data_IF_830021520518
#
_entry.id   IF_830021520518
#
_cell.length_a   1.000
_cell.length_b   1.000
_cell.length_c   1.000
_cell.angle_alpha   90.00
_cell.angle_beta   90.00
_cell.angle_gamma   90.00
#
_symmetry.space_group_name_H-M   'P 1'
#
loop_
_entity.id
_entity.type
_entity.pdbx_description
1 polymer ?
#
# COMPACT_ATOMS: atom_id res chain seq x y z
N UNK A 1 -28.56 -35.70 1.26
CA UNK A 1 -27.80 -35.25 0.38
C UNK A 1 -26.39 -36.21 0.22
N UNK A 2 -26.28 -36.37 -1.05
CA UNK A 2 -24.98 -37.68 -1.00
C UNK A 2 -23.86 -36.59 -1.29
N UNK A 3 -22.80 -37.09 -0.57
CA UNK A 3 -21.75 -35.95 -0.94
C UNK A 3 -20.79 -36.09 -2.17
N UNK A 4 -20.46 -35.76 -2.97
CA UNK A 4 -20.19 -35.75 -4.22
C UNK A 4 -18.46 -35.64 -3.80
N UNK A 5 -18.11 -36.72 -4.33
CA UNK A 5 -16.79 -36.76 -4.84
C UNK A 5 -15.65 -35.51 -5.90
N UNK A 6 -14.56 -34.76 -5.38
CA UNK A 6 -14.23 -33.79 -5.83
C UNK A 6 -13.83 -33.85 -7.44
N UNK A 7 -14.16 -33.18 -7.96
CA UNK A 7 -13.49 -33.17 -9.21
C UNK A 7 -12.17 -33.46 -9.74
N UNK A 8 -11.23 -34.13 -10.52
CA UNK A 8 -10.33 -34.60 -10.72
C UNK A 8 -9.48 -33.17 -11.13
N UNK A 9 -7.92 -32.93 -10.50
CA UNK A 9 -7.39 -32.00 -10.58
C UNK A 9 -7.41 -31.78 -12.31
N UNK A 10 -7.06 -29.75 -12.60
CA UNK A 10 -6.80 -29.15 -13.73
C UNK A 10 -5.57 -29.64 -14.71
N UNK A 11 -4.88 -29.66 -15.52
CA UNK A 11 -4.08 -29.39 -15.83
C UNK A 11 -3.21 -27.88 -15.60
N UNK A 12 -2.31 -27.75 -15.27
CA UNK A 12 -1.85 -26.58 -14.88
C UNK A 12 -1.84 -25.31 -15.92
N UNK A 13 -2.13 -24.45 -15.70
CA UNK A 13 -2.52 -23.10 -16.20
C UNK A 13 -1.42 -22.65 -17.32
N UNK A 14 -0.21 -22.85 -17.09
CA UNK A 14 0.74 -22.51 -17.46
C UNK A 14 0.84 -23.30 -19.32
N UNK A 15 0.80 -22.81 -20.01
CA UNK A 15 0.79 -23.56 -21.51
C UNK A 15 1.67 -24.47 -21.87
N UNK A 16 2.65 -24.78 -21.33
CA UNK A 16 4.30 -25.59 -21.74
C UNK A 16 4.01 -26.82 -20.14
N UNK A 17 3.48 -26.47 -19.28
CA UNK A 17 3.35 -27.21 -17.86
C UNK A 17 2.41 -28.59 -18.06
N UNK A 18 3.26 -30.05 -18.18
CA UNK A 18 2.38 -31.11 -18.16
C UNK A 18 1.62 -31.66 -17.07
N UNK A 19 2.12 -30.81 -15.54
CA UNK A 19 1.78 -30.70 -14.34
C UNK A 19 0.33 -31.02 -13.78
N UNK A 20 -0.12 -31.34 -12.82
CA UNK A 20 -1.52 -31.04 -12.17
C UNK A 20 -1.73 -29.83 -11.42
N UNK A 21 -2.62 -29.22 -11.66
CA UNK A 21 -3.04 -28.00 -10.99
C UNK A 21 -2.92 -28.36 -8.95
N UNK A 22 -2.29 -27.82 -8.25
CA UNK A 22 -2.43 -27.83 -7.04
C UNK A 22 -3.19 -26.94 -6.36
N UNK A 23 -3.48 -25.77 -6.54
CA UNK A 23 -4.11 -24.71 -6.25
C UNK A 23 -4.77 -23.53 -7.02
N UNK A 24 -5.63 -22.67 -7.11
CA UNK A 24 -5.63 -21.51 -8.35
C UNK A 24 -5.14 -21.77 -9.94
N UNK A 25 -5.60 -23.20 -10.18
CA UNK A 25 -5.16 -23.58 -11.57
C UNK A 25 -3.75 -23.78 -12.02
N UNK A 26 -2.48 -23.54 -11.02
CA UNK A 26 -1.53 -23.76 -11.21
C UNK A 26 -0.55 -24.64 -10.34
N UNK A 27 0.29 -25.94 -10.79
CA UNK A 27 0.91 -26.72 -9.54
C UNK A 27 2.24 -25.59 -8.74
N UNK A 28 2.58 -26.54 -8.19
CA UNK A 28 3.25 -25.47 -7.25
C UNK A 28 4.50 -24.81 -7.13
N UNK A 29 5.16 -25.49 -8.66
CA UNK A 29 6.62 -24.63 -9.44
C UNK A 29 6.03 -23.46 -10.09
N UNK A 30 5.00 -23.28 -10.69
CA UNK A 30 4.28 -21.75 -10.79
C UNK A 30 3.09 -21.47 -9.95
N UNK A 31 2.97 -21.47 -8.77
CA UNK A 31 2.63 -20.49 -7.92
C UNK A 31 2.79 -19.20 -7.66
N UNK A 32 2.59 -17.85 -7.46
CA UNK A 32 3.28 -16.93 -7.57
C UNK A 32 4.16 -16.59 -6.81
N UNK A 33 5.12 -16.76 -6.14
CA UNK A 33 6.20 -16.38 -5.16
C UNK A 33 5.78 -15.78 -4.15
N UNK A 34 5.36 -15.43 -3.40
CA UNK A 34 4.31 -14.49 -2.01
C UNK A 34 6.29 -13.37 -2.50
N UNK A 35 5.40 -12.28 -2.22
CA UNK A 35 6.37 -10.96 -2.11
C UNK A 35 7.49 -10.11 -3.44
N UNK A 36 7.57 -11.97 -4.17
CA UNK A 36 8.84 -11.62 -5.34
C UNK A 36 8.44 -10.25 -6.23
N UNK A 37 8.88 -9.67 -6.86
CA UNK A 37 8.71 -8.67 -7.32
C UNK A 37 8.63 -7.07 -6.46
N UNK A 38 8.56 -7.45 -5.37
CA UNK A 38 7.97 -6.18 -4.88
C UNK A 38 9.71 -5.23 -4.22
N UNK A 39 9.83 -4.13 -4.74
CA UNK A 39 10.81 -3.12 -4.64
C UNK A 39 10.70 -2.23 -3.21
N UNK A 40 11.88 -2.47 -2.54
CA UNK A 40 12.03 -2.09 -1.13
C UNK A 40 11.66 -0.49 -0.65
N UNK A 41 11.37 -0.03 0.34
CA UNK A 41 11.00 1.19 0.70
C UNK A 41 11.62 2.05 0.04
N UNK A 42 12.80 1.80 0.06
CA UNK A 42 13.75 2.89 0.03
C UNK A 42 13.85 3.22 -1.64
N UNK A 43 13.84 1.92 -2.89
CA UNK A 43 13.50 1.74 -4.24
C UNK A 43 12.21 2.78 -4.66
N UNK A 44 11.36 2.77 -3.59
CA UNK A 44 9.45 2.67 -4.54
C UNK A 44 9.59 4.21 -4.12
N UNK A 45 10.20 5.18 -2.78
CA UNK A 45 10.28 6.52 -2.55
C UNK A 45 11.37 7.18 -2.81
N UNK A 46 12.80 6.72 -2.48
CA UNK A 46 13.74 7.24 -2.90
C UNK A 46 14.34 7.84 -1.58
N UNK A 47 13.39 7.37 -0.50
CA UNK A 47 14.19 7.49 1.06
C UNK A 47 14.66 6.59 2.00
N UNK A 48 16.15 6.05 1.92
CA UNK A 48 16.38 5.28 3.33
C UNK A 48 15.52 5.75 4.41
N UNK A 49 15.77 4.68 5.76
CA UNK A 49 15.01 4.39 7.17
C UNK A 49 16.21 5.75 7.65
N UNK A 50 17.47 5.68 7.32
CA UNK A 50 17.91 6.53 7.94
C UNK A 50 17.93 8.21 7.67
N UNK A 51 17.47 8.54 6.58
CA UNK A 51 16.93 9.58 5.99
C UNK A 51 16.00 9.86 6.28
N UNK A 52 14.41 9.07 6.74
CA UNK A 52 13.57 9.29 7.59
C UNK A 52 13.35 9.36 8.95
N UNK A 53 14.42 8.54 9.49
CA UNK A 53 14.57 9.11 10.91
C UNK A 53 14.88 10.46 10.69
N UNK A 54 16.24 10.83 10.30
CA UNK A 54 16.82 12.37 10.19
C UNK A 54 15.68 13.51 9.84
N UNK A 55 14.83 13.08 8.94
CA UNK A 55 13.18 14.06 9.04
C UNK A 55 12.06 13.84 10.14
N UNK A 56 12.52 13.06 10.91
CA UNK A 56 11.35 13.18 11.86
C UNK A 56 11.83 13.97 12.97
N UNK A 57 13.13 13.54 13.15
CA UNK A 57 13.77 14.66 13.92
C UNK A 57 13.56 15.95 13.86
N UNK A 58 13.73 16.26 12.48
CA UNK A 58 14.07 18.01 12.24
C UNK A 58 12.01 18.49 12.11
N UNK A 59 11.28 17.94 12.19
CA UNK A 59 9.84 17.96 12.49
C UNK A 59 9.54 18.29 13.69
N UNK A 60 10.37 17.15 14.61
CA UNK A 60 9.58 17.08 15.74
C UNK A 60 10.33 18.42 16.58
N UNK A 61 11.73 18.92 16.12
CA UNK A 61 12.37 20.08 16.52
C UNK A 61 11.49 21.23 16.00
N UNK A 62 10.86 21.42 14.80
CA UNK A 62 10.07 22.42 14.24
C UNK A 62 8.69 22.84 15.05
N UNK A 63 8.44 21.26 14.62
CA UNK A 63 6.83 21.67 15.76
C UNK A 63 6.30 21.21 17.05
N UNK A 64 8.11 21.22 17.98
CA UNK A 64 7.98 20.97 19.62
C UNK A 64 7.33 19.62 19.71
N UNK A 65 7.22 18.44 19.23
CA UNK A 65 6.56 17.67 19.60
C UNK A 65 5.62 17.64 19.56
N UNK A 66 4.64 18.61 18.99
CA UNK A 66 3.25 18.31 18.95
C UNK A 66 2.60 17.52 17.44
N UNK A 67 1.33 17.74 17.62
CA UNK A 67 0.87 16.84 16.48
C UNK A 67 -0.27 17.99 15.86
N UNK A 68 0.69 17.83 13.69
CA UNK A 68 0.06 19.04 13.16
C UNK A 68 -0.82 19.03 12.79
N UNK A 69 -1.78 18.19 13.74
CA UNK A 69 -3.39 18.03 13.23
C UNK A 69 -4.37 18.21 14.82
N UNK A 70 -3.84 18.07 15.68
CA UNK A 70 -4.73 18.31 16.59
C UNK A 70 -4.49 19.56 17.48
N UNK A 71 -2.34 19.43 17.98
CA UNK A 71 -1.60 20.20 18.26
C UNK A 71 -1.32 19.21 20.07
N UNK A 72 -1.73 18.32 20.29
CA UNK A 72 -1.85 17.18 20.77
C UNK A 72 0.03 17.09 20.87
N UNK A 73 0.77 17.67 22.50
CA UNK A 73 2.11 17.36 22.82
C UNK A 73 2.58 16.20 24.00
N UNK A 74 1.53 15.57 24.27
CA UNK A 74 1.43 14.52 24.92
C UNK A 74 1.21 12.94 24.65
N UNK A 75 1.26 12.79 23.55
CA UNK A 75 1.18 11.71 22.95
C UNK A 75 2.42 10.59 23.15
N UNK A 76 2.03 9.45 23.43
CA UNK A 76 3.13 8.77 23.76
C UNK A 76 3.67 8.14 22.76
N UNK A 77 3.85 8.22 21.39
CA UNK A 77 4.65 8.26 20.44
C UNK A 77 3.59 9.05 18.74
N UNK A 78 4.59 9.52 18.40
CA UNK A 78 4.68 10.20 17.12
C UNK A 78 4.97 9.38 15.72
N UNK A 79 4.16 9.59 14.75
CA UNK A 79 4.23 8.49 13.21
C UNK A 79 4.67 10.18 12.67
N UNK A 80 5.53 10.27 12.11
CA UNK A 80 6.26 10.72 11.07
C UNK A 80 5.14 10.48 9.41
N UNK A 81 4.31 11.67 9.05
CA UNK A 81 3.29 11.68 8.31
C UNK A 81 3.75 12.33 7.02
N UNK A 82 3.31 11.94 5.78
CA UNK A 82 2.91 13.34 4.84
C UNK A 82 1.56 13.55 4.84
N UNK A 83 1.75 15.60 5.21
CA UNK A 83 0.33 16.30 4.76
C UNK A 83 -0.36 15.85 3.90
N UNK A 84 0.12 15.82 2.28
CA UNK A 84 -0.36 15.24 1.41
C UNK A 84 0.45 13.73 0.68
N UNK A 85 -0.34 13.02 0.97
CA UNK A 85 0.48 11.70 0.24
C UNK A 85 0.99 11.54 -0.89
N UNK A 86 2.18 11.06 -1.03
CA UNK A 86 3.38 11.17 -2.55
C UNK A 86 2.30 10.48 -3.45
N UNK A 87 1.61 10.00 -3.21
CA UNK A 87 0.37 9.11 -4.58
C UNK A 87 -0.43 10.46 -4.84
N UNK A 88 -0.60 11.66 -4.23
CA UNK A 88 -1.33 12.36 -4.40
C UNK A 88 -0.64 13.31 -5.09
N UNK A 89 0.76 13.74 -5.08
CA UNK A 89 1.59 14.96 -5.44
C UNK A 89 2.29 15.04 -4.52
N UNK A 90 2.40 14.69 -3.35
CA UNK A 90 3.23 15.24 -2.00
C UNK A 90 4.30 15.02 -2.57
N UNK A 91 5.50 16.26 -2.31
CA UNK A 91 6.70 16.02 -1.74
C UNK A 91 7.02 14.84 -1.01
N UNK A 92 7.68 14.10 -0.96
CA UNK A 92 8.68 12.98 -0.57
C UNK A 92 9.25 13.32 1.04
N UNK A 93 9.80 14.48 0.80
CA UNK A 93 11.06 15.04 1.73
C UNK A 93 10.92 16.31 2.07
N UNK A 94 10.10 17.28 1.55
CA UNK A 94 10.03 18.67 2.02
C UNK A 94 9.68 18.56 3.96
N UNK A 95 10.28 19.11 4.43
CA UNK A 95 9.35 19.68 5.11
C UNK A 95 8.34 19.82 5.54
N UNK A 96 7.68 20.71 4.81
CA UNK A 96 6.71 21.75 5.05
C UNK A 96 5.25 20.40 4.38
N UNK A 97 5.71 19.61 3.91
CA UNK A 97 4.76 18.56 3.61
C UNK A 97 4.96 17.04 4.52
N UNK A 98 5.63 17.35 5.57
CA UNK A 98 6.00 16.31 6.37
C UNK A 98 5.22 16.87 7.93
N UNK A 99 4.85 16.20 8.80
CA UNK A 99 4.36 17.00 10.31
C UNK A 99 4.18 15.33 10.99
N UNK A 100 4.50 15.54 12.18
CA UNK A 100 4.26 14.73 13.47
C UNK A 100 2.57 14.27 13.89
N UNK A 101 2.17 13.09 13.55
CA UNK A 101 0.75 13.12 13.65
C UNK A 101 0.58 11.88 15.10
N UNK A 102 -0.25 12.12 15.85
CA UNK A 102 -0.30 11.23 17.21
C UNK A 102 -1.29 9.94 16.63
N UNK A 103 -1.26 8.85 17.06
CA UNK A 103 -1.83 7.96 17.12
C UNK A 103 -3.32 8.00 16.45
N UNK A 104 -4.10 9.09 17.04
CA UNK A 104 -5.49 8.88 16.51
C UNK A 104 -5.80 9.42 15.51
N UNK A 105 -5.17 10.74 15.62
CA UNK A 105 -4.51 11.65 14.33
C UNK A 105 -4.54 10.76 12.90
N UNK A 106 -2.87 10.18 13.18
CA UNK A 106 -2.67 8.92 11.89
C UNK A 106 -4.08 8.24 11.16
N UNK A 107 -4.33 7.46 12.62
CA UNK A 107 -5.51 6.67 11.51
C UNK A 107 -6.75 7.52 11.28
N UNK A 108 -7.12 8.74 11.66
CA UNK A 108 -8.38 9.16 10.80
C UNK A 108 -7.52 9.54 9.59
N UNK A 109 -6.60 10.16 9.85
CA UNK A 109 -5.88 10.24 7.98
C UNK A 109 -5.66 9.69 6.96
N UNK A 110 -5.32 8.49 7.85
CA UNK A 110 -5.17 6.67 6.41
C UNK A 110 -6.21 6.70 6.29
N UNK A 111 -7.47 6.46 7.37
CA UNK A 111 -8.14 6.21 6.42
C UNK A 111 -9.28 7.11 5.58
N UNK A 112 -9.19 8.02 5.67
CA UNK A 112 -9.58 9.34 4.91
C UNK A 112 -8.90 9.29 3.19
N UNK A 113 -7.47 8.71 3.71
CA UNK A 113 -6.59 8.59 2.44
C UNK A 113 -6.77 7.39 1.28
N UNK A 114 -7.09 6.14 2.14
CA UNK A 114 -7.79 4.92 1.90
C UNK A 114 -8.94 5.23 1.03
N UNK A 115 -10.33 6.00 1.25
CA UNK A 115 -11.22 6.15 0.73
C UNK A 115 -11.27 6.39 -0.37
N UNK A 116 -10.09 7.66 -0.57
CA UNK A 116 -10.06 8.56 -1.70
C UNK A 116 -8.93 7.87 -2.49
N UNK A 117 -8.17 6.80 -2.36
CA UNK A 117 -7.31 6.01 -2.90
C UNK A 117 -7.84 5.04 -3.92
N UNK A 118 -9.08 4.01 -3.10
CA UNK A 118 -10.42 3.27 -3.39
C UNK A 118 -11.42 4.21 -4.65
N UNK A 119 -11.68 5.60 -4.14
CA UNK A 119 -12.34 5.82 -5.44
C UNK A 119 -11.27 6.32 -6.92
N UNK A 120 -10.38 6.52 -6.42
CA UNK A 120 -9.62 6.73 -7.49
C UNK A 120 -9.33 5.22 -8.59
N UNK A 121 -9.08 4.23 -7.70
CA UNK A 121 -9.26 3.41 -8.38
C UNK A 121 -10.50 2.22 -9.39
N UNK A 122 -11.52 2.67 -8.54
CA UNK A 122 -12.61 2.56 -9.32
C UNK A 122 -12.91 3.42 -10.41
N UNK A 123 -12.51 4.67 -10.41
CA UNK A 123 -12.37 5.63 -11.70
C UNK A 123 -11.78 4.72 -12.75
N UNK A 124 -10.62 5.05 -12.43
CA UNK A 124 -9.63 4.00 -14.07
C UNK A 124 -10.06 2.82 -13.68
N UNK A 125 -10.63 1.87 -13.03
CA UNK A 125 -11.26 0.57 -13.64
C UNK A 125 -12.42 1.18 -14.60
N UNK A 126 -13.27 1.89 -13.88
CA UNK A 126 -14.26 2.71 -15.26
C UNK A 126 -14.00 3.06 -16.44
N UNK A 127 -12.99 3.95 -16.55
CA UNK A 127 -12.80 4.55 -17.49
C UNK A 127 -11.44 3.40 -18.96
N UNK A 128 -11.25 2.10 -17.68
CA UNK A 128 -10.51 1.47 -19.02
C UNK A 128 -11.65 0.66 -19.30
N UNK A 129 -13.07 0.16 -18.28
CA UNK A 129 -13.96 -0.67 -19.36
C UNK A 129 -14.70 0.24 -20.17
N UNK A 130 -14.55 1.59 -20.30
CA UNK A 130 -15.43 2.43 -21.26
C UNK A 130 -14.34 2.47 -22.45
N UNK A 131 -13.00 2.59 -22.68
CA UNK A 131 -12.23 2.01 -23.53
C UNK A 131 -12.22 1.12 -24.45
N UNK A 132 -12.44 -0.22 -23.79
CA UNK A 132 -12.76 -1.33 -24.76
C UNK A 132 -13.76 -2.03 -24.15
N UNK A 133 -14.87 -1.89 -24.91
CA UNK A 133 -16.09 -2.05 -25.30
C UNK A 133 -16.08 -3.78 -25.64
N UNK A 134 -15.67 -3.91 -26.29
CA UNK A 134 -15.68 -5.49 -26.48
C UNK A 134 -14.52 -6.31 -25.69
N UNK A 135 -14.59 -7.49 -25.57
CA UNK A 135 -13.69 -8.48 -25.09
C UNK A 135 -12.30 -9.14 -25.78
#
# INVERSE_FOLDING_TARGET
MTPRCPPPPSRCSDPTCPDLATKRGRCDQHQPIPWAGRDDKASRYGISSGRWRALKAAVDRRDNGCCWMCGDDQADAYVLDHKVPISEGGSPTSLDNLGLACGPCDTVKSAAEALRGNQRRRERAAARAARHPGG
#
